data_IF_811323289777
#
_entry.id   IF_811323289777
#
_cell.length_a   1.000
_cell.length_b   1.000
_cell.length_c   1.000
_cell.angle_alpha   90.00
_cell.angle_beta   90.00
_cell.angle_gamma   90.00
#
_symmetry.space_group_name_H-M   'P 1'
#
loop_
_entity.id
_entity.type
_entity.pdbx_description
1 polymer ?
#
# COMPACT_ATOMS: atom_id res chain seq x y z
N UNK A 1 0.78 -15.09 -7.39
CA UNK A 1 1.53 -13.58 -7.43
C UNK A 1 3.05 -12.88 -8.73
N UNK A 2 3.88 -13.51 -8.70
CA UNK A 2 5.08 -13.32 -9.83
C UNK A 2 4.29 -13.31 -11.10
N UNK A 3 3.35 -14.56 -11.65
CA UNK A 3 2.74 -13.88 -13.01
C UNK A 3 2.04 -12.61 -13.20
N UNK A 4 1.41 -12.22 -12.22
CA UNK A 4 0.48 -10.70 -12.12
C UNK A 4 1.54 -9.71 -12.18
N UNK A 5 2.51 -9.98 -11.00
CA UNK A 5 3.10 -8.81 -10.55
C UNK A 5 3.95 -8.81 -12.14
N UNK A 6 4.72 -9.66 -12.80
CA UNK A 6 5.92 -9.72 -14.31
C UNK A 6 5.24 -9.39 -15.40
N UNK A 7 3.58 -9.55 -15.52
CA UNK A 7 3.03 -9.47 -16.46
C UNK A 7 1.81 -8.64 -16.77
N UNK A 8 1.10 -8.08 -15.67
CA UNK A 8 0.19 -7.15 -15.55
C UNK A 8 -0.98 -8.18 -15.93
N UNK A 9 -2.42 -7.94 -15.06
CA UNK A 9 -3.59 -8.74 -15.31
C UNK A 9 -4.29 -9.43 -16.19
N UNK A 10 -3.68 -8.38 -17.88
CA UNK A 10 -4.15 -8.60 -19.26
C UNK A 10 -3.35 -9.44 -20.04
N UNK A 11 -1.90 -9.37 -19.90
CA UNK A 11 -1.13 -11.09 -19.94
C UNK A 11 -0.67 -11.56 -19.35
N UNK A 12 -1.25 -11.72 -18.34
CA UNK A 12 -1.07 -13.06 -17.88
C UNK A 12 -2.59 -14.19 -17.69
N UNK A 13 -2.05 -15.27 -18.14
CA UNK A 13 -2.86 -16.35 -18.10
C UNK A 13 -3.11 -17.17 -17.15
N UNK A 14 -3.94 -18.10 -16.62
CA UNK A 14 -4.70 -18.99 -16.02
C UNK A 14 -3.68 -20.50 -16.12
N UNK A 15 -2.96 -20.83 -17.46
CA UNK A 15 -2.01 -21.57 -17.66
C UNK A 15 -0.74 -21.33 -17.33
N UNK A 16 -0.14 -20.46 -17.09
CA UNK A 16 0.85 -19.56 -16.75
C UNK A 16 1.07 -19.83 -15.33
N UNK A 17 -0.37 -18.89 -14.73
CA UNK A 17 -0.30 -18.65 -13.17
C UNK A 17 -0.22 -20.97 -12.44
N UNK A 18 -1.16 -21.57 -13.41
CA UNK A 18 -1.06 -23.09 -13.27
C UNK A 18 0.31 -24.04 -13.32
N UNK A 19 0.96 -23.41 -14.51
CA UNK A 19 2.69 -23.86 -14.56
C UNK A 19 3.74 -23.47 -13.58
N UNK A 20 3.33 -22.29 -12.73
CA UNK A 20 4.13 -21.55 -12.19
C UNK A 20 3.90 -21.86 -10.69
N UNK A 21 2.57 -22.31 -10.12
CA UNK A 21 2.13 -23.12 -8.70
C UNK A 21 2.21 -24.76 -9.15
N UNK A 22 2.41 -25.31 -10.49
CA UNK A 22 2.34 -26.73 -9.89
C UNK A 22 0.79 -27.52 -10.04
N UNK A 23 0.11 -26.82 -10.84
CA UNK A 23 -1.37 -27.51 -10.76
C UNK A 23 -2.01 -27.40 -12.19
N UNK A 24 -3.29 -28.02 -11.88
CA UNK A 24 -3.91 -27.42 -13.63
C UNK A 24 -4.97 -26.14 -13.64
N UNK A 25 -4.63 -25.35 -14.63
CA UNK A 25 -5.91 -24.36 -14.66
C UNK A 25 -7.48 -24.45 -14.56
N UNK A 26 -7.89 -25.96 -14.51
CA UNK A 26 -9.36 -26.65 -13.86
C UNK A 26 -9.15 -26.27 -12.58
N UNK A 27 -7.62 -27.06 -12.13
CA UNK A 27 -7.20 -26.54 -10.61
C UNK A 27 -7.65 -25.04 -9.55
N UNK A 28 -6.91 -24.61 -10.44
CA UNK A 28 -7.38 -23.03 -10.10
C UNK A 28 -8.66 -22.42 -9.99
N UNK A 29 -9.68 -22.65 -11.41
CA UNK A 29 -10.70 -22.49 -11.36
C UNK A 29 -12.06 -23.07 -10.93
N UNK A 30 -11.38 -24.28 -10.06
CA UNK A 30 -12.29 -24.90 -8.90
C UNK A 30 -12.31 -24.20 -7.55
N UNK A 31 -11.34 -23.78 -7.09
CA UNK A 31 -11.40 -22.44 -6.28
C UNK A 31 -11.46 -21.29 -6.34
N UNK A 32 -11.29 -21.00 -7.48
CA UNK A 32 -11.32 -19.30 -8.05
C UNK A 32 -12.39 -19.07 -9.04
N UNK A 33 -13.09 -19.32 -9.17
CA UNK A 33 -14.25 -19.69 -10.38
C UNK A 33 -13.58 -18.49 -11.99
N UNK A 34 -12.52 -17.67 -11.93
CA UNK A 34 -12.26 -17.00 -12.46
C UNK A 34 -10.78 -16.06 -12.40
N UNK A 35 -10.18 -15.43 -13.17
CA UNK A 35 -8.87 -14.84 -12.68
C UNK A 35 -9.36 -14.27 -12.19
N UNK A 36 -10.32 -13.21 -12.46
CA UNK A 36 -10.83 -11.89 -11.47
C UNK A 36 -10.48 -11.88 -9.74
N UNK A 37 -11.54 -13.04 -9.85
CA UNK A 37 -11.96 -13.28 -8.56
C UNK A 37 -10.29 -13.91 -8.13
N UNK A 38 -9.58 -14.84 -8.60
CA UNK A 38 -8.29 -15.09 -8.09
C UNK A 38 -7.55 -13.86 -8.10
N UNK A 39 -7.41 -13.02 -8.76
CA UNK A 39 -6.60 -11.58 -8.83
C UNK A 39 -6.92 -11.02 -7.42
N UNK A 40 -8.53 -11.08 -6.97
CA UNK A 40 -8.72 -10.09 -6.03
C UNK A 40 -8.40 -10.90 -4.45
N UNK A 41 -8.37 -12.06 -4.14
CA UNK A 41 -8.34 -13.29 -3.95
C UNK A 41 -6.73 -12.73 -3.18
N UNK A 42 -5.70 -12.74 -4.12
CA UNK A 42 -4.69 -12.81 -4.26
C UNK A 42 -4.19 -11.31 -3.24
N UNK A 43 -5.06 -10.04 -3.85
CA UNK A 43 -4.38 -8.80 -3.59
C UNK A 43 -5.24 -8.56 -1.99
N UNK A 44 -6.11 -9.50 -1.74
CA UNK A 44 -6.88 -9.72 -0.41
C UNK A 44 -5.83 -10.02 0.59
N UNK A 45 -5.53 -11.43 -0.07
CA UNK A 45 -4.72 -12.14 1.51
C UNK A 45 -3.58 -11.68 1.84
N UNK A 46 -2.58 -10.59 0.64
CA UNK A 46 -1.64 -9.85 0.72
C UNK A 46 -1.57 -8.99 1.81
N UNK A 47 -2.58 -8.16 1.51
CA UNK A 47 -2.87 -7.19 2.25
C UNK A 47 -3.54 -7.05 4.02
N UNK A 48 -4.38 -8.37 4.38
CA UNK A 48 -4.23 -8.76 5.52
C UNK A 48 -2.79 -9.12 6.32
N UNK A 49 -2.31 -10.10 5.84
CA UNK A 49 -0.63 -10.20 5.88
C UNK A 49 0.28 -9.05 6.28
N UNK A 50 0.23 -7.63 5.48
CA UNK A 50 0.87 -6.75 5.81
C UNK A 50 0.71 -5.93 7.32
N UNK A 51 -0.63 -5.94 7.40
CA UNK A 51 -1.63 -5.12 8.41
C UNK A 51 -1.06 -5.47 9.29
N UNK A 52 -1.42 -6.95 9.78
CA UNK A 52 -0.91 -7.70 10.87
C UNK A 52 0.32 -7.82 11.82
N UNK A 53 1.39 -8.16 10.35
CA UNK A 53 2.43 -8.50 10.70
C UNK A 53 3.21 -6.99 11.12
N UNK A 54 2.63 -6.20 10.06
CA UNK A 54 3.26 -4.66 10.74
C UNK A 54 2.94 -4.08 12.36
N UNK A 55 1.95 -4.26 12.41
CA UNK A 55 1.43 -3.57 13.85
C UNK A 55 1.83 -4.52 14.72
N UNK A 56 2.41 -6.07 14.74
CA UNK A 56 2.88 -6.51 15.31
C UNK A 56 1.44 -6.87 16.58
N UNK A 57 0.53 -7.08 16.66
CA UNK A 57 -0.51 -6.79 17.30
C UNK A 57 -0.98 -5.83 18.01
N UNK A 58 0.06 -4.86 17.76
CA UNK A 58 -0.64 -3.59 19.25
C UNK A 58 -1.47 -2.42 17.99
N UNK A 59 -2.09 -1.70 18.89
CA UNK A 59 -2.89 -0.37 18.31
C UNK A 59 -2.03 0.59 18.16
N UNK A 60 -1.82 0.90 17.17
CA UNK A 60 -1.16 1.99 16.96
C UNK A 60 -2.04 3.32 16.42
N UNK A 61 -1.32 4.59 18.10
CA UNK A 61 -2.36 5.46 17.70
C UNK A 61 -1.15 7.12 17.20
N UNK A 62 -2.08 8.18 16.93
CA UNK A 62 -1.25 9.34 16.81
C UNK A 62 0.10 9.45 15.99
N UNK A 63 1.11 10.34 15.90
CA UNK A 63 2.06 10.11 15.66
C UNK A 63 2.74 8.92 15.83
N UNK A 64 2.45 7.52 16.57
CA UNK A 64 3.17 6.17 16.05
C UNK A 64 2.93 5.19 15.41
N UNK A 65 1.37 5.61 14.92
CA UNK A 65 1.20 4.98 13.54
C UNK A 65 1.80 5.59 12.60
N UNK A 66 2.47 6.79 12.42
CA UNK A 66 2.69 7.37 11.39
C UNK A 66 4.80 6.91 11.00
N UNK A 67 4.80 6.75 12.64
CA UNK A 67 6.38 6.37 12.46
C UNK A 67 6.45 4.95 12.23
N UNK A 68 5.62 3.79 12.21
CA UNK A 68 5.05 2.60 11.69
C UNK A 68 4.64 2.58 10.11
N UNK A 69 4.72 3.83 9.30
CA UNK A 69 4.48 3.69 8.09
C UNK A 69 6.38 3.70 7.25
N UNK A 70 7.06 4.21 8.01
CA UNK A 70 8.71 3.73 7.73
C UNK A 70 8.86 2.88 7.73
N UNK A 71 8.55 2.11 8.95
CA UNK A 71 8.43 0.24 8.77
C UNK A 71 8.16 -0.26 7.70
N UNK A 72 6.42 -0.20 7.71
CA UNK A 72 6.54 -0.68 6.44
C UNK A 72 7.03 -0.19 4.73
N UNK A 73 7.39 0.92 5.06
CA UNK A 73 8.53 1.18 3.60
C UNK A 73 9.77 0.38 4.12
N UNK A 74 10.56 -0.19 4.80
CA UNK A 74 11.40 -0.93 4.65
C UNK A 74 11.15 -1.75 4.98
N UNK A 75 10.34 -2.59 5.38
CA UNK A 75 9.62 -3.84 5.15
C UNK A 75 9.16 -4.10 4.18
N UNK A 76 8.79 -3.43 2.96
CA UNK A 76 8.18 -3.50 1.85
C UNK A 76 10.02 -3.47 0.48
N UNK A 77 10.47 -3.21 1.06
CA UNK A 77 12.23 -3.28 0.33
C UNK A 77 12.56 -4.47 0.24
N UNK A 78 12.35 -4.78 1.30
CA UNK A 78 12.49 -6.44 1.45
C UNK A 78 11.85 -7.15 0.68
N UNK A 79 10.94 -6.97 0.06
CA UNK A 79 9.65 -7.44 -0.34
C UNK A 79 9.45 -7.36 -2.16
N UNK A 80 10.26 -6.94 -3.29
CA UNK A 80 10.28 -6.81 -4.07
C UNK A 80 9.30 -7.51 -5.01
N UNK A 81 8.70 -8.41 -5.10
CA UNK A 81 7.74 -8.71 -6.00
C UNK A 81 6.68 -8.86 -5.67
N UNK A 82 6.29 -8.54 -4.16
CA UNK A 82 5.15 -8.50 -3.59
C UNK A 82 4.72 -6.40 -3.76
N UNK A 83 5.63 -5.40 -3.05
CA UNK A 83 5.68 -4.16 -3.98
C UNK A 83 5.64 -4.44 -5.43
N UNK A 84 6.38 -4.80 -6.05
CA UNK A 84 6.00 -4.83 -8.13
C UNK A 84 4.01 -5.12 -8.22
N UNK A 85 3.91 -6.27 -7.50
CA UNK A 85 2.33 -6.72 -7.94
C UNK A 85 1.59 -5.76 -7.97
N UNK A 86 1.90 -4.88 -6.28
CA UNK A 86 0.74 -3.44 -5.73
C UNK A 86 1.39 -2.02 -7.18
N UNK A 87 1.87 -1.76 -7.66
CA UNK A 87 2.56 -1.15 -7.65
C UNK A 87 1.66 -1.24 -9.52
N UNK A 88 2.12 -2.36 -10.02
CA UNK A 88 1.50 -2.83 -11.86
C UNK A 88 -0.18 -2.58 -11.58
N UNK A 89 -0.73 -3.44 -10.01
CA UNK A 89 -1.99 -3.40 -10.11
C UNK A 89 -2.52 -2.01 -9.81
N UNK A 90 -1.99 -1.33 -9.10
CA UNK A 90 -2.82 -0.09 -8.30
C UNK A 90 -2.64 0.67 -9.55
N UNK A 91 -2.03 0.51 -10.95
CA UNK A 91 -1.91 1.01 -12.08
C UNK A 91 -2.82 0.75 -12.78
N UNK A 92 -2.74 -0.38 -13.05
CA UNK A 92 -3.93 -1.18 -13.80
C UNK A 92 -5.51 -0.69 -13.74
N UNK A 93 -5.64 -1.02 -12.46
CA UNK A 93 -7.26 -0.63 -11.72
C UNK A 93 -7.95 0.94 -12.29
N UNK A 94 -6.91 1.27 -12.87
CA UNK A 94 -7.31 3.41 -13.24
C UNK A 94 -8.30 3.01 -14.66
N UNK A 95 -7.77 1.76 -15.39
CA UNK A 95 -8.13 1.46 -16.72
C UNK A 95 -9.67 1.09 -16.50
N UNK A 96 -10.53 1.23 -17.96
CA UNK A 96 -11.74 0.31 -17.84
C UNK A 96 -12.07 -0.71 -17.51
N UNK A 97 -13.05 -1.06 -16.81
CA UNK A 97 -13.15 -2.09 -16.47
C UNK A 97 -12.51 -3.38 -15.69
N UNK A 98 -11.37 -2.51 -15.10
CA UNK A 98 -10.61 -3.65 -14.46
C UNK A 98 -10.89 -3.92 -13.18
N UNK A 99 -10.66 -5.52 -13.25
CA UNK A 99 -11.30 -6.36 -11.79
C UNK A 99 -11.17 -5.75 -10.43
N UNK A 100 -9.65 -5.30 -10.24
CA UNK A 100 -9.34 -5.09 -9.23
C UNK A 100 -9.47 -3.30 -8.91
N UNK A 101 -11.08 -2.87 -9.86
CA UNK A 101 -10.84 -1.11 -9.09
C UNK A 101 -11.65 -1.39 -7.93
N UNK A 102 -12.24 -1.51 -7.56
CA UNK A 102 -13.13 -1.33 -6.82
C UNK A 102 -12.71 -2.12 -5.13
N UNK A 103 -11.55 -2.68 -5.15
CA UNK A 103 -10.60 -3.45 -4.13
C UNK A 103 -9.53 -2.33 -4.03
N UNK A 104 -8.87 -1.47 -5.04
CA UNK A 104 -8.03 -0.71 -4.84
C UNK A 104 -8.93 0.98 -3.95
N UNK A 105 -9.86 1.10 -4.99
CA UNK A 105 -10.71 1.92 -4.61
C UNK A 105 -11.18 2.19 -2.47
N UNK A 106 -11.53 0.73 -2.32
CA UNK A 106 -11.78 0.40 -1.10
C UNK A 106 -10.30 0.71 -0.53
N UNK A 107 -9.19 0.12 -0.79
CA UNK A 107 -7.95 -0.13 -0.50
C UNK A 107 -7.42 1.58 -0.02
N UNK A 108 -7.48 2.28 -0.97
CA UNK A 108 -7.02 3.29 -0.85
C UNK A 108 -8.25 4.63 0.27
N UNK A 109 -9.34 4.20 0.31
CA UNK A 109 -10.49 4.60 0.81
C UNK A 109 -9.68 4.28 2.48
N UNK A 110 -9.86 2.92 2.85
CA UNK A 110 -8.63 2.21 4.42
C UNK A 110 -7.92 2.95 4.82
N UNK A 111 -6.91 2.92 3.82
CA UNK A 111 -5.48 3.37 4.05
C UNK A 111 -5.69 5.41 4.68
N UNK A 112 -6.24 5.83 3.63
CA UNK A 112 -6.81 7.86 4.21
C UNK A 112 -7.15 7.76 5.41
N UNK A 113 -8.29 7.10 5.62
CA UNK A 113 -8.78 6.66 6.85
C UNK A 113 -8.15 6.24 7.81
N UNK A 114 -6.85 5.45 7.97
CA UNK A 114 -6.09 5.11 8.97
C UNK A 114 -5.17 6.46 9.06
N UNK A 115 -5.01 6.77 8.01
CA UNK A 115 -3.62 8.13 8.68
C UNK A 115 -4.13 9.43 9.23
N UNK A 116 -5.66 9.69 8.42
CA UNK A 116 -6.15 10.33 8.68
C UNK A 116 -6.57 10.66 10.33
N UNK A 117 -6.69 9.08 10.78
CA UNK A 117 -7.36 8.93 11.94
C UNK A 117 -6.15 9.35 12.88
N UNK A 118 -4.68 8.71 12.49
CA UNK A 118 -4.04 9.13 13.23
C UNK A 118 -3.32 10.36 13.35
N UNK A 119 -3.83 11.29 12.76
CA UNK A 119 -3.51 12.95 12.38
C UNK A 119 -4.56 13.59 13.25
N UNK A 120 -5.43 13.38 13.30
CA UNK A 120 -6.52 13.47 13.96
C UNK A 120 -6.10 13.66 15.50
N UNK A 121 -5.93 12.37 16.07
CA UNK A 121 -5.26 11.78 17.10
C UNK A 121 -4.44 12.33 18.21
N UNK A 122 -3.34 13.34 17.08
CA UNK A 122 -2.02 13.96 17.34
C UNK A 122 -2.84 15.50 17.81
N UNK A 123 -3.84 15.56 16.88
CA UNK A 123 -4.50 17.09 16.77
C UNK A 123 -5.11 17.41 18.15
N UNK A 124 -5.70 15.67 18.15
CA UNK A 124 -6.75 16.40 19.49
C UNK A 124 -6.32 16.26 21.28
N UNK A 125 -4.59 16.18 20.84
CA UNK A 125 -3.90 16.21 22.21
C UNK A 125 -3.14 16.92 22.00
N UNK A 126 -3.15 18.27 20.75
CA UNK A 126 -2.10 19.61 20.64
C UNK A 126 -0.96 19.17 20.22
N UNK A 127 -0.55 17.71 19.50
CA UNK A 127 0.85 17.77 18.51
C UNK A 127 0.32 19.24 17.86
N UNK A 128 -0.52 18.93 16.96
CA UNK A 128 -0.90 19.62 15.73
C UNK A 128 -1.87 20.72 16.00
N UNK A 129 -1.90 21.71 15.29
CA UNK A 129 -2.76 22.87 15.11
C UNK A 129 -4.19 22.60 14.88
N UNK A 130 -5.12 23.24 15.76
CA UNK A 130 -6.34 23.22 15.31
C UNK A 130 -6.91 22.78 13.82
N UNK A 131 -6.43 23.29 13.35
CA UNK A 131 -7.04 24.08 11.79
C UNK A 131 -6.20 23.46 11.11
N UNK A 132 -5.14 22.32 11.58
CA UNK A 132 -4.59 21.41 10.44
C UNK A 132 -5.32 20.39 9.70
N UNK A 133 -4.78 20.39 8.16
CA UNK A 133 -5.65 19.68 7.08
C UNK A 133 -5.10 18.07 6.91
N UNK A 134 -5.78 17.37 7.69
CA UNK A 134 -5.15 16.12 8.18
C UNK A 134 -5.86 14.99 6.99
N UNK A 135 -6.89 15.67 6.06
CA UNK A 135 -7.37 14.91 5.41
C UNK A 135 -6.25 14.60 4.17
N UNK A 136 -5.85 15.99 3.41
CA UNK A 136 -4.56 16.35 2.69
C UNK A 136 -3.46 16.10 3.06
N UNK A 137 -3.16 15.91 4.20
CA UNK A 137 -1.66 14.82 4.46
C UNK A 137 -2.10 14.08 4.65
N UNK A 138 -2.84 13.38 4.79
CA UNK A 138 -3.35 11.55 4.40
C UNK A 138 -3.41 11.40 2.99
N UNK A 139 -3.81 12.03 2.19
CA UNK A 139 -3.27 11.85 0.60
C UNK A 139 -1.79 11.96 0.27
N UNK A 140 -1.26 12.89 0.62
CA UNK A 140 0.14 13.17 0.14
C UNK A 140 0.75 11.83 1.05
N UNK A 141 0.73 11.96 1.96
CA UNK A 141 1.62 10.91 2.52
C UNK A 141 1.41 9.37 1.68
N UNK A 142 0.11 9.10 1.56
CA UNK A 142 -0.52 7.57 0.58
C UNK A 142 0.54 7.97 -1.00
N UNK A 143 -0.07 9.14 -1.32
CA UNK A 143 0.54 9.91 -2.42
C UNK A 143 2.38 9.24 -3.00
N UNK A 144 2.92 9.69 -2.06
CA UNK A 144 4.45 9.49 -1.60
C UNK A 144 4.62 8.42 -1.67
N UNK A 145 4.00 7.77 -0.89
CA UNK A 145 4.92 6.23 -0.65
C UNK A 145 4.48 4.91 -1.47
N UNK A 146 3.02 5.35 -2.33
CA UNK A 146 3.00 4.65 -3.77
C UNK A 146 4.29 5.05 -5.22
N UNK A 147 4.08 6.51 -5.07
CA UNK A 147 5.09 7.19 -5.91
C UNK A 147 7.25 6.50 -5.89
N UNK A 148 7.17 6.53 -4.05
CA UNK A 148 8.28 5.61 -3.57
C UNK A 148 8.31 4.44 -4.67
N UNK A 149 7.67 3.53 -3.82
CA UNK A 149 7.47 2.07 -4.65
C UNK A 149 7.72 1.98 -6.42
N UNK A 150 7.60 2.60 -7.09
CA UNK A 150 7.53 2.78 -8.80
C UNK A 150 8.96 2.82 -8.52
N UNK A 151 9.76 3.89 -8.45
CA UNK A 151 10.83 4.93 -8.25
C UNK A 151 11.79 3.51 -7.59
N UNK A 152 11.79 3.06 -6.54
CA UNK A 152 12.52 2.14 -5.94
C UNK A 152 12.83 0.91 -6.67
N UNK A 153 11.84 0.52 -7.07
CA UNK A 153 11.57 -1.00 -8.15
C UNK A 153 12.33 -0.78 -9.65
N UNK A 154 12.56 0.79 -10.05
CA UNK A 154 13.14 1.02 -11.54
C UNK A 154 14.87 1.42 -10.75
N UNK A 155 15.41 1.88 -9.60
CA UNK A 155 16.79 2.17 -9.03
C UNK A 155 16.75 2.36 -7.47
N UNK A 156 16.31 0.69 -7.19
CA UNK A 156 16.97 0.34 -5.92
C UNK A 156 18.03 0.78 -5.65
N UNK A 157 19.26 1.68 -6.19
CA UNK A 157 20.38 1.26 -5.82
C UNK A 157 20.18 2.83 -5.25
N UNK A 158 19.75 3.59 -5.42
CA UNK A 158 19.66 5.01 -5.15
C UNK A 158 18.32 5.60 -4.43
N UNK A 159 17.20 5.13 -4.49
CA UNK A 159 16.84 5.50 -3.87
C UNK A 159 15.70 4.39 -2.57
N UNK A 160 16.13 5.39 -1.78
CA UNK A 160 15.36 4.84 -0.03
C UNK A 160 14.35 4.72 0.25
N UNK A 161 13.30 4.22 0.13
CA UNK A 161 11.76 4.36 0.34
C UNK A 161 11.90 4.52 1.97
N UNK A 162 12.74 3.86 2.97
CA UNK A 162 12.07 4.09 4.23
C UNK A 162 12.83 5.68 4.69
N UNK A 163 13.92 6.49 4.06
CA UNK A 163 14.17 6.92 4.78
C UNK A 163 13.97 8.57 3.82
N UNK A 164 13.31 8.24 2.57
CA UNK A 164 12.29 9.55 2.01
C UNK A 164 11.16 9.52 2.48
N UNK A 165 10.29 8.36 2.95
CA UNK A 165 8.80 8.14 3.63
C UNK A 165 9.02 9.10 5.19
N UNK A 166 10.11 8.95 5.47
CA UNK A 166 10.29 9.03 7.17
C UNK A 166 10.49 10.89 7.05
N UNK A 167 11.45 10.94 6.03
CA UNK A 167 11.79 12.59 5.79
C UNK A 167 10.34 13.37 5.61
N UNK A 168 9.46 12.83 4.53
CA UNK A 168 8.58 13.61 4.23
C UNK A 168 7.32 13.39 5.56
N UNK A 169 7.12 12.28 5.95
CA UNK A 169 6.41 12.17 7.05
C UNK A 169 6.75 13.56 8.33
N UNK A 170 8.05 13.58 8.03
CA UNK A 170 8.15 14.30 9.56
C UNK A 170 8.28 15.99 9.08
N UNK A 171 8.05 16.40 7.24
CA UNK A 171 8.01 17.30 6.62
C UNK A 171 6.19 17.94 6.88
N UNK A 172 5.83 16.94 6.63
CA UNK A 172 3.92 17.34 6.44
C UNK A 172 3.72 17.09 8.33
N UNK A 173 4.38 16.36 8.72
CA UNK A 173 3.91 16.84 10.16
C UNK A 173 4.32 18.14 11.12
N UNK A 174 5.90 18.45 10.67
CA UNK A 174 6.46 20.03 10.84
C UNK A 174 5.47 21.16 10.46
N UNK A 175 5.21 20.66 9.42
CA UNK A 175 4.09 22.09 9.00
C UNK A 175 2.63 21.66 9.20
N UNK A 176 2.70 20.99 9.77
CA UNK A 176 1.06 21.24 10.73
C UNK A 176 1.41 21.61 12.07
N UNK A 177 2.72 21.68 12.95
CA UNK A 177 2.82 21.76 14.17
C UNK A 177 2.16 23.35 14.60
N UNK A 178 1.75 23.39 15.84
CA UNK A 178 1.37 24.65 16.78
C UNK A 178 2.15 25.85 15.85
N UNK A 179 2.30 27.01 16.06
CA UNK A 179 3.22 28.06 16.27
C UNK A 179 4.07 28.30 17.24
N UNK A 180 5.34 28.00 17.63
CA UNK A 180 5.90 28.48 18.78
C UNK A 180 6.21 29.52 19.09
N UNK A 181 5.25 30.26 20.83
CA UNK A 181 5.32 31.45 20.92
C UNK A 181 6.56 32.07 21.14
#
# INVERSE_FOLDING_TARGET
MTTFANRGFYNSSLAEIADEVGISAAGILHHFKTKDQLLTEVLRTRDMVDIEEAAHGRELVGLEFLRHLVDTAALNSTRPGITQLYAVMSAESVTTDHPAQEWFRGRYVGLREMVQKALSQARDIGELRDDADVAETAIAIIAVMDGLQVQWLLDPETVDMAAVTHRTIDALVASLAPEED
#
